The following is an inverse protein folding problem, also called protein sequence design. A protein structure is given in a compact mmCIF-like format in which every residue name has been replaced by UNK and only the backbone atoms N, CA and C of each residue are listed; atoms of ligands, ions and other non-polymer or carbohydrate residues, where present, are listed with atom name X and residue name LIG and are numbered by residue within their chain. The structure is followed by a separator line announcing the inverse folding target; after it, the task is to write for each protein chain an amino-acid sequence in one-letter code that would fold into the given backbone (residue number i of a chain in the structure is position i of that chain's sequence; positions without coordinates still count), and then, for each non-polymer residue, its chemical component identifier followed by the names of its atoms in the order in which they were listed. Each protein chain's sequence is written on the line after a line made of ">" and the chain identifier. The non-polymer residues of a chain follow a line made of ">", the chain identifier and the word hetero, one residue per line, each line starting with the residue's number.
data_IF_383351191352
#
_entry.id   IF_383351191352
#
_cell.length_a   1.000
_cell.length_b   1.000
_cell.length_c   1.000
_cell.angle_alpha   90.00
_cell.angle_beta   90.00
_cell.angle_gamma   90.00
#
_symmetry.space_group_name_H-M   'P 1'
#
loop_
_entity.id
_entity.type
_entity.pdbx_description
1 polymer ?
#
# COMPACT_ATOMS: atom_id res chain seq x y z
N UNK A 1 -5.25 8.59 -61.08
CA UNK A 1 -5.57 8.20 -60.11
C UNK A 1 -5.53 7.39 -58.94
N UNK A 2 -4.69 7.55 -57.89
CA UNK A 2 -3.98 7.21 -56.65
C UNK A 2 -5.07 7.25 -56.10
N UNK A 3 -5.32 5.50 -55.41
CA UNK A 3 -6.25 5.66 -53.92
C UNK A 3 -5.62 5.25 -52.92
N UNK A 4 -6.11 6.68 -52.13
CA UNK A 4 -5.37 6.31 -50.45
C UNK A 4 -6.12 5.72 -49.52
N UNK A 5 -5.70 4.68 -49.28
CA UNK A 5 -6.20 3.70 -47.75
C UNK A 5 -5.56 4.10 -46.87
N UNK A 6 -6.34 5.21 -46.17
CA UNK A 6 -5.86 5.52 -44.83
C UNK A 6 -6.32 4.84 -44.20
N UNK A 7 -5.52 3.62 -43.35
CA UNK A 7 -5.73 2.55 -42.56
C UNK A 7 -5.57 3.43 -41.09
N UNK A 8 -7.20 3.30 -40.53
CA UNK A 8 -7.63 3.73 -39.25
C UNK A 8 -7.31 2.56 -38.13
N UNK A 9 -6.23 2.50 -37.33
CA UNK A 9 -5.98 1.95 -36.46
C UNK A 9 -5.41 2.46 -35.10
N UNK A 10 -6.36 3.40 -34.74
CA UNK A 10 -5.98 3.52 -32.96
C UNK A 10 -5.99 2.84 -32.63
N UNK A 11 -5.16 1.95 -31.76
CA UNK A 11 -5.23 1.23 -30.08
C UNK A 11 -5.93 1.52 -29.10
N UNK A 12 -7.36 1.19 -29.00
CA UNK A 12 -8.25 1.60 -27.81
C UNK A 12 -6.94 1.07 -26.55
N UNK A 13 -5.90 1.64 -26.29
CA UNK A 13 -5.48 1.69 -24.66
C UNK A 13 -5.93 2.91 -24.00
N UNK A 14 -6.48 2.86 -22.93
CA UNK A 14 -6.57 4.08 -21.80
C UNK A 14 -5.31 5.00 -21.94
N UNK A 15 -5.15 5.63 -22.32
CA UNK A 15 -3.68 6.37 -22.57
C UNK A 15 -4.51 7.41 -21.11
N UNK A 16 -3.89 7.15 -20.36
CA UNK A 16 -3.69 8.19 -18.93
C UNK A 16 -3.43 9.68 -19.50
N UNK A 17 -4.38 9.96 -19.69
CA UNK A 17 -4.36 11.53 -20.10
C UNK A 17 -3.25 12.36 -18.87
N UNK A 18 -1.83 12.28 -18.88
CA UNK A 18 -0.93 12.52 -18.47
C UNK A 18 -1.25 14.47 -17.62
N UNK A 19 -1.90 15.55 -18.02
CA UNK A 19 -2.82 16.72 -17.97
C UNK A 19 -3.78 16.30 -17.15
N UNK A 20 -4.09 15.35 -16.38
CA UNK A 20 -5.01 15.22 -15.68
C UNK A 20 -4.42 15.13 -13.85
N UNK A 21 -3.20 14.90 -13.82
CA UNK A 21 -2.17 14.37 -12.77
C UNK A 21 -0.83 15.65 -12.77
N UNK A 22 -1.23 16.72 -13.78
CA UNK A 22 -0.30 17.62 -13.97
C UNK A 22 -0.60 19.09 -13.20
N UNK A 23 -1.74 19.14 -11.92
CA UNK A 23 -1.94 20.26 -11.23
C UNK A 23 -1.00 20.41 -10.25
N UNK A 24 -2.02 21.83 -9.53
CA UNK A 24 -1.25 22.14 -8.26
C UNK A 24 -1.88 21.22 -7.88
N UNK A 25 -3.53 20.69 -7.43
CA UNK A 25 -3.85 20.05 -6.63
C UNK A 25 -2.91 18.22 -6.37
N UNK A 26 -2.75 18.01 -7.16
CA UNK A 26 -2.12 16.64 -6.99
C UNK A 26 -0.64 16.52 -6.52
N UNK A 27 0.14 17.50 -7.29
CA UNK A 27 1.58 17.89 -7.04
C UNK A 27 1.35 17.99 -5.45
N UNK A 28 0.46 19.32 -4.75
CA UNK A 28 0.60 19.20 -3.05
C UNK A 28 -0.08 17.46 -2.65
N UNK A 29 -0.60 16.85 -2.88
CA UNK A 29 -1.14 16.05 -2.60
C UNK A 29 -0.26 14.53 -2.41
N UNK A 30 0.48 15.08 -3.54
CA UNK A 30 1.03 13.39 -3.69
C UNK A 30 2.69 14.02 -3.79
N UNK A 31 2.92 15.55 -3.04
CA UNK A 31 3.93 15.50 -2.11
C UNK A 31 4.97 14.69 -1.20
N UNK A 32 5.66 14.31 -1.64
CA UNK A 32 7.24 13.59 -0.97
C UNK A 32 6.79 12.19 -1.14
N UNK A 33 5.75 11.62 -1.59
CA UNK A 33 5.30 10.39 -1.62
C UNK A 33 6.34 9.35 -2.23
N UNK A 34 6.60 8.00 -1.52
CA UNK A 34 7.25 7.00 -1.94
C UNK A 34 7.02 6.12 -2.83
N UNK A 35 5.53 6.23 -3.21
CA UNK A 35 4.37 5.54 -4.74
C UNK A 35 4.95 6.15 -5.88
N UNK A 36 6.45 5.98 -6.26
CA UNK A 36 7.02 6.54 -7.42
C UNK A 36 7.50 5.05 -8.34
N UNK A 37 7.46 5.46 -9.92
CA UNK A 37 7.94 4.53 -10.58
C UNK A 37 9.68 4.56 -10.40
N UNK A 38 10.17 4.23 -11.62
CA UNK A 38 11.73 3.28 -11.50
C UNK A 38 12.28 5.07 -11.88
N UNK A 39 11.45 5.96 -12.85
CA UNK A 39 11.93 7.09 -13.14
C UNK A 39 11.50 8.39 -11.87
N UNK A 40 10.65 8.10 -10.84
CA UNK A 40 10.62 8.94 -10.01
C UNK A 40 9.12 9.66 -10.07
N UNK A 41 8.41 9.27 -10.95
CA UNK A 41 7.06 9.46 -11.10
C UNK A 41 6.08 9.16 -10.65
N UNK A 42 5.55 9.51 -10.63
CA UNK A 42 3.91 8.89 -9.50
C UNK A 42 3.53 7.67 -10.63
N UNK A 43 3.33 6.60 -9.71
CA UNK A 43 3.22 5.71 -10.19
C UNK A 43 1.79 5.24 -9.69
N UNK A 44 1.11 4.31 -11.04
CA UNK A 44 -0.16 4.01 -10.97
C UNK A 44 0.09 2.44 -10.40
N UNK A 45 -0.87 2.40 -9.32
CA UNK A 45 -0.98 1.31 -8.37
C UNK A 45 -2.28 0.90 -8.51
N UNK A 46 -2.16 -1.12 -8.12
CA UNK A 46 -4.19 -1.48 -8.65
C UNK A 46 -4.10 -2.20 -7.22
N UNK A 47 -5.51 -2.26 -7.30
CA UNK A 47 -6.32 -2.78 -6.47
C UNK A 47 -7.17 -3.82 -6.89
N UNK A 48 -7.32 -4.40 -7.03
CA UNK A 48 -8.43 -5.87 -7.00
C UNK A 48 -9.50 -6.30 -6.43
N UNK A 49 -10.53 -5.65 -6.98
CA UNK A 49 -11.76 -5.85 -6.10
C UNK A 49 -13.33 -6.41 -6.75
N UNK A 50 -14.22 -6.71 -6.17
CA UNK A 50 -15.46 -7.00 -6.60
C UNK A 50 -16.83 -5.75 -6.65
N UNK A 51 -16.14 -4.93 -6.31
CA UNK A 51 -17.40 -3.57 -5.49
C UNK A 51 -16.90 -2.59 -6.26
N UNK A 52 -17.70 -1.64 -6.24
CA UNK A 52 -16.93 -0.15 -7.06
C UNK A 52 -17.02 0.32 -5.49
N UNK A 53 -15.44 1.51 -5.24
CA UNK A 53 -15.24 1.63 -3.90
C UNK A 53 -15.42 2.77 -4.40
N UNK A 54 -15.94 3.65 -3.36
CA UNK A 54 -16.01 5.48 -2.99
C UNK A 54 -14.69 5.59 -2.00
N UNK A 55 -14.72 4.58 -1.25
CA UNK A 55 -13.67 4.77 0.43
C UNK A 55 -13.65 3.55 0.72
N UNK A 56 -12.17 3.71 0.58
CA UNK A 56 -11.46 2.13 0.81
C UNK A 56 -11.60 1.79 2.49
N UNK A 57 -12.26 0.40 3.09
CA UNK A 57 -12.03 0.28 4.03
C UNK A 57 -10.58 -0.26 4.69
N UNK A 58 -10.19 0.82 5.12
CA UNK A 58 -8.51 0.69 6.14
C UNK A 58 -8.83 -0.22 7.43
N UNK A 59 -9.32 -1.10 7.30
CA UNK A 59 -9.00 -2.25 8.32
C UNK A 59 -8.71 -3.39 7.94
N UNK A 60 -9.06 -3.01 6.37
CA UNK A 60 -8.57 -4.63 6.26
C UNK A 60 -9.50 -5.70 5.91
N UNK A 61 -9.24 -6.84 6.08
CA UNK A 61 -10.24 -8.05 5.63
C UNK A 61 -10.57 -8.50 7.30
N UNK A 62 -11.30 -9.85 7.31
CA UNK A 62 -11.61 -10.38 8.35
C UNK A 62 -10.70 -11.28 9.02
N UNK A 63 -10.57 -11.56 10.29
CA UNK A 63 -9.93 -12.82 11.24
C UNK A 63 -8.39 -12.11 10.92
N UNK A 64 -7.62 -13.07 10.03
CA UNK A 64 -5.94 -12.53 10.09
C UNK A 64 -5.44 -11.35 8.97
N UNK A 65 -6.64 -11.11 8.46
CA UNK A 65 -5.78 -10.12 7.92
C UNK A 65 -6.53 -8.35 8.34
N UNK A 66 -7.44 -8.69 9.39
CA UNK A 66 -7.64 -7.49 10.46
C UNK A 66 -6.68 -6.49 11.06
N UNK A 67 -6.98 -4.98 10.54
CA UNK A 67 -5.80 -4.37 11.19
C UNK A 67 -5.14 -4.36 10.19
N UNK A 68 -4.62 -4.52 9.10
CA UNK A 68 -3.50 -4.67 8.13
C UNK A 68 -3.47 -3.40 7.32
N UNK A 69 -4.71 -2.55 6.80
CA UNK A 69 -4.76 -1.30 6.19
C UNK A 69 -5.42 -1.90 4.78
N UNK A 70 -4.88 -1.16 3.64
CA UNK A 70 -5.58 -1.58 2.74
C UNK A 70 -4.24 -1.82 1.41
N UNK A 71 -4.13 -3.17 0.77
CA UNK A 71 -3.23 -3.40 -0.05
C UNK A 71 -3.64 -3.19 -1.25
N UNK A 72 -2.26 -3.07 -2.06
CA UNK A 72 -2.20 -2.22 -3.64
C UNK A 72 -0.93 -3.06 -4.14
N UNK A 73 -0.96 -3.37 -5.01
CA UNK A 73 0.08 -3.89 -6.32
C UNK A 73 0.33 -3.23 -7.23
N UNK A 74 2.05 -2.85 -7.75
CA UNK A 74 2.45 -2.13 -8.70
C UNK A 74 2.12 -2.90 -10.03
N UNK A 75 1.99 -4.65 -10.22
CA UNK A 75 1.10 -5.19 -10.87
C UNK A 75 -0.26 -4.91 -11.42
N UNK A 76 -0.68 -5.23 -12.19
CA UNK A 76 -2.14 -4.82 -12.19
C UNK A 76 -2.88 -6.61 -12.41
N UNK A 77 -1.50 -7.36 -12.83
CA UNK A 77 -1.82 -8.90 -13.27
C UNK A 77 -1.90 -9.52 -11.77
N UNK A 78 -1.18 -9.00 -10.72
CA UNK A 78 -0.89 -9.84 -9.40
C UNK A 78 -1.99 -9.04 -8.63
N UNK A 79 -2.51 -7.60 -8.90
CA UNK A 79 -3.80 -7.34 -8.00
C UNK A 79 -4.70 -7.76 -8.84
N UNK A 80 -5.24 -8.34 -10.04
CA UNK A 80 -6.17 -9.32 -10.41
C UNK A 80 -6.92 -10.71 -9.80
N UNK A 81 -5.84 -10.90 -9.26
CA UNK A 81 -5.54 -12.30 -8.32
C UNK A 81 -6.26 -12.52 -7.25
N UNK A 82 -6.60 -11.07 -6.91
CA UNK A 82 -7.63 -10.59 -5.67
C UNK A 82 -8.48 -9.89 -5.91
N UNK A 83 -9.32 -9.97 -7.43
CA UNK A 83 -10.87 -9.34 -7.84
C UNK A 83 -11.30 -10.84 -7.50
N UNK A 84 -12.02 -11.39 -6.64
CA UNK A 84 -12.59 -12.59 -6.44
C UNK A 84 -13.30 -13.24 -7.44
N UNK A 85 -13.87 -14.49 -7.89
CA UNK A 85 -14.56 -14.70 -9.04
C UNK A 85 -16.27 -14.26 -9.18
N UNK A 86 -16.33 -13.48 -9.04
CA UNK A 86 -17.27 -13.07 -8.51
C UNK A 86 -17.32 -12.79 -10.63
N UNK A 87 -18.78 -12.55 -11.07
CA UNK A 87 -18.55 -12.24 -12.87
C UNK A 87 -18.26 -10.74 -12.43
N UNK A 88 -18.02 -9.88 -11.81
CA UNK A 88 -17.80 -8.49 -11.61
C UNK A 88 -16.60 -7.90 -11.24
N UNK A 89 -15.87 -8.46 -11.02
CA UNK A 89 -14.10 -8.43 -10.84
C UNK A 89 -13.41 -7.14 -11.38
N UNK A 90 -13.29 -6.29 -10.94
CA UNK A 90 -12.69 -5.02 -11.15
C UNK A 90 -11.20 -4.86 -10.78
N UNK A 91 -10.33 -4.35 -11.61
CA UNK A 91 -9.28 -3.42 -11.48
C UNK A 91 -9.21 -1.79 -10.85
N UNK A 92 -9.49 -1.58 -9.75
CA UNK A 92 -9.49 -0.30 -9.63
C UNK A 92 -7.72 0.78 -9.78
N UNK A 93 -7.36 1.56 -10.71
CA UNK A 93 -6.20 2.11 -10.61
C UNK A 93 -6.30 3.27 -9.45
N UNK A 94 -4.65 3.78 -8.88
CA UNK A 94 -4.88 4.65 -8.08
C UNK A 94 -3.48 4.98 -7.60
N UNK A 95 -3.78 6.31 -7.62
CA UNK A 95 -2.34 7.18 -6.40
C UNK A 95 -1.71 6.55 -5.29
N UNK A 96 -1.07 6.29 -4.53
CA UNK A 96 -0.78 6.61 -3.06
C UNK A 96 -0.40 7.74 -2.71
N UNK A 97 -0.23 8.66 -1.84
CA UNK A 97 0.02 9.17 -0.76
C UNK A 97 0.85 8.57 0.30
N UNK A 98 2.10 8.17 -0.03
CA UNK A 98 2.95 7.67 1.39
C UNK A 98 3.73 8.29 1.77
N UNK A 99 4.06 9.04 2.43
CA UNK A 99 5.42 10.01 2.93
C UNK A 99 6.41 9.38 3.24
N UNK A 100 6.08 9.29 4.68
CA UNK A 100 7.12 7.97 5.47
C UNK A 100 6.52 6.71 5.67
N UNK A 101 6.60 6.25 4.65
CA UNK A 101 6.28 5.01 5.00
C UNK A 101 7.77 3.72 5.34
N UNK A 102 7.62 2.76 6.12
CA UNK A 102 8.18 1.52 6.40
C UNK A 102 8.46 0.61 4.81
N UNK A 103 9.60 0.72 4.72
CA UNK A 103 10.38 -0.35 3.45
C UNK A 103 10.81 -1.31 3.82
N UNK A 104 10.16 -2.51 3.15
CA UNK A 104 10.46 -3.86 3.89
C UNK A 104 11.15 -4.60 2.25
N UNK A 105 12.51 -5.18 2.37
CA UNK A 105 13.28 -5.31 0.94
C UNK A 105 13.21 -6.89 0.75
N UNK A 106 11.86 -7.62 0.41
CA UNK A 106 11.49 -8.81 0.59
C UNK A 106 12.45 -9.89 -0.48
N UNK A 107 13.05 -9.30 -1.52
CA UNK A 107 14.18 -9.86 -2.34
C UNK A 107 13.34 -11.52 -2.93
N UNK A 108 12.28 -11.19 -3.48
CA UNK A 108 11.60 -12.27 -4.21
C UNK A 108 10.47 -12.96 -3.14
N UNK A 109 10.71 -12.98 -1.80
CA UNK A 109 9.86 -13.66 -0.95
C UNK A 109 8.86 -13.78 -1.04
N UNK A 110 8.03 -15.19 -0.94
CA UNK A 110 6.62 -15.05 -0.47
C UNK A 110 5.82 -14.16 0.08
N UNK A 111 5.09 -13.36 -0.05
CA UNK A 111 3.88 -13.12 1.07
C UNK A 111 4.03 -13.24 2.27
N UNK A 112 3.67 -14.88 2.19
CA UNK A 112 3.50 -15.45 4.24
C UNK A 112 4.91 -16.23 4.42
N UNK A 113 6.06 -15.60 3.65
CA UNK A 113 7.56 -16.26 4.08
C UNK A 113 8.34 -15.33 4.02
N UNK A 114 8.15 -14.38 4.55
CA UNK A 114 9.62 -13.51 5.00
C UNK A 114 10.11 -13.61 6.31
N UNK A 115 11.47 -14.10 5.71
CA UNK A 115 12.78 -14.78 6.84
C UNK A 115 13.66 -13.60 7.32
N UNK A 116 13.99 -14.14 8.62
CA UNK A 116 14.91 -13.42 9.99
C UNK A 116 15.74 -12.21 9.43
N UNK A 117 16.26 -12.29 7.68
CA UNK A 117 17.53 -11.78 7.37
C UNK A 117 17.09 -10.73 6.12
N UNK A 118 15.54 -10.95 6.01
CA UNK A 118 15.06 -9.44 5.34
C UNK A 118 15.07 -8.56 5.94
N UNK A 119 15.75 -7.33 5.02
CA UNK A 119 16.07 -5.88 5.76
C UNK A 119 14.70 -5.13 5.49
N UNK A 120 14.43 -4.55 6.77
CA UNK A 120 13.61 -3.58 6.96
C UNK A 120 13.90 -1.66 7.54
N UNK A 121 13.29 -1.44 6.53
CA UNK A 121 13.81 0.45 6.81
C UNK A 121 12.98 0.84 7.32
N UNK A 122 12.92 1.97 8.64
CA UNK A 122 12.15 2.29 9.15
C UNK A 122 12.53 4.25 9.07
N UNK A 123 11.26 4.88 8.42
CA UNK A 123 11.77 5.91 8.95
C UNK A 123 11.99 6.64 9.78
N UNK A 124 12.31 8.13 10.08
CA UNK A 124 12.07 8.83 11.45
C UNK A 124 10.89 8.75 10.84
N UNK A 125 9.86 9.20 12.34
CA UNK A 125 8.35 9.53 12.36
C UNK A 125 8.15 10.22 14.20
N UNK A 126 6.83 10.98 13.47
CA UNK A 126 6.25 11.65 15.03
C UNK A 126 4.81 10.64 14.85
N UNK A 127 4.74 10.03 16.23
CA UNK A 127 3.56 9.26 16.46
C UNK A 127 2.92 9.49 17.96
N UNK A 128 1.91 9.44 17.94
CA UNK A 128 0.79 9.52 18.75
C UNK A 128 1.50 7.79 20.25
N UNK A 129 1.38 8.86 21.21
CA UNK A 129 2.10 8.03 22.26
C UNK A 129 0.74 7.83 23.80
N UNK A 130 -0.18 7.15 23.40
CA UNK A 130 -1.45 7.66 23.30
C UNK A 130 -1.80 5.90 24.09
N UNK A 131 -0.79 4.86 23.70
CA UNK A 131 -1.18 3.36 24.66
C UNK A 131 -0.53 3.80 25.91
N UNK A 132 0.70 4.35 25.85
CA UNK A 132 1.80 4.79 27.10
C UNK A 132 1.01 5.52 28.09
N UNK A 133 0.85 6.64 27.33
CA UNK A 133 -0.25 7.51 28.03
C UNK A 133 -1.34 6.74 28.56
N UNK A 134 -2.01 5.96 28.43
CA UNK A 134 -3.34 5.10 28.76
C UNK A 134 -2.57 4.28 29.90
N UNK A 135 -1.76 3.64 29.82
CA UNK A 135 -0.86 2.85 30.54
C UNK A 135 -0.51 3.71 31.71
N UNK A 136 0.00 4.86 31.68
CA UNK A 136 0.36 5.07 32.40
C UNK A 136 -0.95 5.81 33.41
N UNK A 137 -1.67 6.86 32.89
CA UNK A 137 -3.15 6.65 33.50
C UNK A 137 -3.76 5.97 34.42
N UNK A 138 -3.62 4.61 33.84
CA UNK A 138 -4.06 3.11 34.43
C UNK A 138 -3.76 3.10 35.65
N UNK A 139 -2.02 2.95 35.39
CA UNK A 139 -1.45 2.54 36.69
C UNK A 139 -0.86 4.20 37.76
N UNK A 140 -1.73 5.24 37.80
CA UNK A 140 -1.48 6.55 38.47
C UNK A 140 -2.84 7.07 38.63
N UNK A 141 -3.90 6.76 38.35
CA UNK A 141 -5.24 6.97 38.14
C UNK A 141 -5.19 8.65 37.90
N UNK A 142 -4.54 9.15 36.75
CA UNK A 142 -4.76 10.25 36.16
C UNK A 142 -5.12 10.04 34.56
N UNK A 143 -6.01 11.29 34.45
CA UNK A 143 -5.97 11.76 32.80
C UNK A 143 -4.73 11.01 31.65
N UNK A 144 -5.27 10.37 31.37
CA UNK A 144 -3.95 10.39 29.67
C UNK A 144 -3.56 11.64 29.03
N UNK A 145 -2.49 11.97 28.95
CA UNK A 145 -1.95 12.86 27.55
C UNK A 145 -2.63 12.61 26.19
N UNK A 146 -3.74 13.30 25.36
CA UNK A 146 -4.10 12.82 24.55
C UNK A 146 -3.45 13.55 23.15
N UNK A 147 -2.54 14.18 23.70
CA UNK A 147 -1.58 14.82 22.44
C UNK A 147 -0.19 14.29 22.51
N UNK A 148 -0.20 13.55 23.29
CA UNK A 148 1.29 12.89 23.78
C UNK A 148 2.05 12.46 22.17
N UNK A 149 3.21 12.51 22.07
CA UNK A 149 3.62 12.11 20.69
C UNK A 149 5.44 11.51 20.96
N UNK A 150 5.44 10.50 20.70
CA UNK A 150 7.19 10.03 20.35
C UNK A 150 7.88 10.29 19.13
N UNK A 151 8.99 10.78 19.29
CA UNK A 151 9.60 10.41 18.12
C UNK A 151 10.23 9.38 17.78
N UNK A 152 9.86 8.32 16.24
CA UNK A 152 10.84 6.88 16.50
C UNK A 152 11.92 7.71 15.53
N UNK A 153 13.26 6.86 16.35
CA UNK A 153 14.46 7.40 14.63
C UNK A 153 15.01 6.22 13.30
N UNK A 154 14.84 7.36 12.85
CA UNK A 154 15.43 5.99 11.48
C UNK A 154 16.39 5.46 11.36
N UNK A 155 16.04 4.20 11.54
CA UNK A 155 17.43 2.96 10.66
C UNK A 155 16.79 1.99 10.23
N UNK A 156 18.16 1.13 9.41
CA UNK A 156 17.51 -0.10 8.76
C UNK A 156 18.44 -1.61 9.75
N UNK A 157 17.69 -2.31 9.46
CA UNK A 157 17.67 -3.59 10.62
C UNK A 157 17.26 -4.79 9.73
N UNK A 158 17.40 -5.97 10.30
CA UNK A 158 16.36 -7.13 9.73
C UNK A 158 15.47 -7.37 10.85
N UNK A 159 14.40 -8.35 10.07
CA UNK A 159 13.42 -8.81 10.70
C UNK A 159 13.80 -9.35 12.10
N UNK A 160 14.77 -10.31 12.22
CA UNK A 160 15.42 -11.09 13.32
C UNK A 160 15.79 -10.24 14.65
N UNK A 161 16.53 -9.26 13.83
CA UNK A 161 17.01 -8.01 15.09
C UNK A 161 16.04 -7.01 15.56
N UNK A 162 15.03 -6.66 15.04
CA UNK A 162 13.36 -6.17 14.76
C UNK A 162 12.81 -7.03 16.20
N UNK A 163 12.80 -8.02 15.64
CA UNK A 163 11.64 -9.37 16.52
C UNK A 163 12.51 -10.63 17.13
N UNK A 164 13.72 -10.48 17.74
CA UNK A 164 14.14 -11.69 18.04
C UNK A 164 13.67 -12.59 18.41
N UNK A 165 12.52 -12.65 19.41
CA UNK A 165 11.71 -13.79 19.66
C UNK A 165 10.70 -14.15 18.63
N UNK A 166 10.50 -13.61 17.77
CA UNK A 166 9.31 -13.87 16.22
C UNK A 166 10.63 -15.07 15.57
N UNK A 167 11.74 -15.10 15.74
CA UNK A 167 12.91 -15.80 14.66
C UNK A 167 13.57 -16.32 15.69
N UNK A 168 13.27 -17.27 16.54
CA UNK A 168 14.23 -17.98 17.75
C UNK A 168 14.57 -19.27 16.91
N UNK A 169 13.31 -20.42 15.41
CA UNK A 169 13.98 -20.94 14.43
C UNK A 169 14.07 -20.57 13.24
N UNK A 170 15.11 -21.21 12.58
CA UNK A 170 15.41 -21.14 11.11
C UNK A 170 14.76 -21.21 10.60
N UNK A 171 13.42 -21.45 10.35
CA UNK A 171 12.36 -22.13 9.54
C UNK A 171 11.16 -20.78 10.07
N UNK A 172 10.90 -19.85 11.18
CA UNK A 172 10.29 -18.81 11.23
C UNK A 172 10.20 -17.89 10.32
N UNK A 173 9.15 -17.60 10.02
CA UNK A 173 8.90 -16.21 9.52
C UNK A 173 7.71 -15.36 9.66
N UNK A 174 7.65 -14.05 9.02
CA UNK A 174 6.15 -13.48 9.27
C UNK A 174 5.84 -13.81 7.75
N UNK A 175 4.84 -12.83 7.80
CA UNK A 175 3.95 -12.36 6.73
C UNK A 175 3.73 -10.60 6.68
N UNK A 176 3.32 -10.95 5.50
CA UNK A 176 2.93 -9.44 4.89
C UNK A 176 1.80 -8.84 5.85
N UNK A 177 0.73 -9.41 6.09
CA UNK A 177 0.38 -9.17 6.96
C UNK A 177 0.33 -8.24 8.81
N UNK A 178 1.44 -9.21 9.07
CA UNK A 178 2.36 -9.34 10.56
C UNK A 178 2.62 -7.72 10.35
N UNK A 179 3.73 -7.94 9.45
CA UNK A 179 4.32 -6.09 9.40
C UNK A 179 3.79 -5.06 8.74
N UNK A 180 2.48 -5.70 8.21
CA UNK A 180 1.64 -4.30 8.31
C UNK A 180 1.05 -3.94 9.39
N UNK A 181 0.14 -4.54 10.03
CA UNK A 181 -0.59 -4.48 11.30
C UNK A 181 0.41 -4.09 12.71
N UNK A 182 1.49 -4.56 11.96
CA UNK A 182 2.71 -3.86 12.99
C UNK A 182 2.88 -2.39 12.95
N UNK A 183 3.25 -2.11 11.94
CA UNK A 183 3.78 -0.59 11.79
C UNK A 183 2.60 0.35 11.68
N UNK A 184 1.40 -0.58 11.31
CA UNK A 184 0.05 0.45 11.80
C UNK A 184 0.21 0.65 13.44
N UNK A 185 0.52 -0.31 14.38
CA UNK A 185 0.30 -0.45 15.56
C UNK A 185 1.51 0.65 16.38
N UNK A 186 2.58 0.47 15.45
CA UNK A 186 3.81 1.40 15.60
C UNK A 186 3.70 3.07 15.20
N UNK A 187 2.07 3.17 14.61
CA UNK A 187 1.72 4.87 14.09
C UNK A 187 2.40 4.79 12.75
N UNK A 188 3.18 4.00 12.48
CA UNK A 188 3.66 4.45 11.30
C UNK A 188 2.51 4.56 9.91
N UNK A 189 3.33 5.59 8.76
CA UNK A 189 1.34 5.89 7.90
C UNK A 189 1.44 4.75 7.04
N UNK A 190 2.38 3.65 6.43
CA UNK A 190 2.08 2.73 5.83
C UNK A 190 3.36 2.07 5.46
N UNK A 191 3.52 1.08 4.78
CA UNK A 191 4.33 -0.06 4.64
C UNK A 191 4.37 -0.56 2.67
N UNK A 192 5.45 -0.18 2.31
CA UNK A 192 6.20 -0.66 1.15
C UNK A 192 6.80 -2.02 0.72
N UNK A 193 6.44 -3.24 0.33
CA UNK A 193 7.12 -4.11 0.02
C UNK A 193 7.74 -4.55 -1.02
N UNK A 194 8.86 -4.24 -1.60
CA UNK A 194 9.37 -4.23 -2.10
C UNK A 194 10.07 -5.53 -2.84
N UNK A 195 10.00 -5.94 -4.25
CA UNK A 195 9.81 -7.71 -4.81
C UNK A 195 9.64 -8.99 -4.16
N UNK A 196 8.06 -8.80 -3.46
CA UNK A 196 7.30 -9.37 -2.92
C UNK A 196 6.72 -10.33 -4.24
N UNK A 197 6.30 -11.51 -4.12
CA UNK A 197 5.87 -12.64 -4.71
C UNK A 197 4.52 -12.82 -3.83
N UNK A 198 3.32 -12.14 -4.83
CA UNK A 198 1.95 -12.63 -4.28
C UNK A 198 0.85 -13.15 -5.02
N UNK A 199 0.16 -13.56 -4.75
CA UNK A 199 -0.68 -14.37 -5.55
C UNK A 199 -2.44 -14.72 -4.42
N UNK A 200 -3.23 -13.64 -5.04
CA UNK A 200 -4.43 -14.45 -4.39
C UNK A 200 -4.96 -15.62 -4.06
N UNK A 201 -6.24 -16.19 -3.02
CA UNK A 201 -6.04 -17.18 -2.55
C UNK A 201 -6.78 -18.56 -3.43
N UNK A 202 -7.44 -17.96 -4.30
CA UNK A 202 -8.14 -18.91 -5.59
C UNK A 202 -7.56 -19.04 -6.50
N UNK A 203 -6.34 -18.81 -6.74
CA UNK A 203 -5.89 -18.92 -8.03
C UNK A 203 -6.59 -18.43 -9.45
N UNK A 204 -7.76 -17.92 -9.22
CA UNK A 204 -8.11 -16.90 -10.17
C UNK A 204 -7.46 -15.76 -10.76
N UNK A 205 -7.25 -15.61 -12.27
CA UNK A 205 -6.25 -14.55 -12.98
C UNK A 205 -4.75 -15.52 -12.67
N UNK A 206 -4.13 -16.58 -12.21
CA UNK A 206 -3.01 -16.59 -11.89
C UNK A 206 -2.51 -17.08 -13.02
N UNK A 207 -1.40 -16.12 -13.77
CA UNK A 207 -0.57 -16.08 -14.99
C UNK A 207 0.74 -16.17 -14.34
N UNK A 208 1.50 -16.59 -15.41
CA UNK A 208 3.30 -16.52 -14.92
C UNK A 208 3.33 -14.66 -14.84
N UNK A 209 2.89 -14.01 -15.23
CA UNK A 209 3.32 -12.61 -14.92
C UNK A 209 2.58 -12.09 -13.44
N UNK A 210 1.22 -13.06 -13.27
CA UNK A 210 0.86 -12.26 -11.93
C UNK A 210 1.96 -13.54 -10.71
N UNK A 211 2.51 -14.10 -11.05
CA UNK A 211 3.63 -15.12 -10.42
C UNK A 211 5.01 -14.20 -10.12
N UNK A 212 4.96 -13.38 -10.68
CA UNK A 212 6.53 -12.86 -10.63
C UNK A 212 6.25 -11.40 -9.78
N UNK A 213 8.05 -11.47 -8.74
CA UNK A 213 7.83 -10.81 -7.99
C UNK A 213 7.04 -8.92 -8.21
N UNK A 214 6.58 -8.69 -7.57
CA UNK A 214 5.81 -6.83 -7.64
C UNK A 214 6.05 -6.11 -6.70
N UNK A 215 5.98 -5.00 -6.20
CA UNK A 215 5.92 -4.05 -5.35
C UNK A 215 4.36 -4.07 -4.79
N UNK A 216 4.63 -4.49 -3.51
CA UNK A 216 3.34 -4.07 -2.80
C UNK A 216 3.30 -3.06 -1.72
N UNK A 217 2.37 -1.97 -1.48
CA UNK A 217 1.78 -1.01 -0.91
C UNK A 217 0.76 -0.96 0.03
N UNK A 218 0.95 -0.68 1.19
CA UNK A 218 -0.28 -0.60 1.97
C UNK A 218 -0.35 0.95 2.97
N UNK A 219 -1.86 1.15 2.65
CA UNK A 219 -2.05 2.61 2.79
C UNK A 219 -2.94 2.31 4.53
N UNK A 220 -2.84 3.30 5.34
CA UNK A 220 -3.58 2.83 6.46
C UNK A 220 -4.72 3.84 6.89
N UNK A 221 -4.61 4.74 5.72
CA UNK A 221 -5.74 6.09 5.52
C UNK A 221 -6.44 5.80 4.92
N UNK A 222 -7.86 6.49 4.05
CA UNK A 222 -8.26 6.25 2.77
C UNK A 222 -7.95 7.43 2.01
N UNK A 223 -7.90 8.68 3.07
CA UNK A 223 -7.15 9.85 2.67
C UNK A 223 -5.64 9.73 1.67
N UNK A 224 -5.16 8.94 2.08
CA UNK A 224 -3.84 8.63 1.20
C UNK A 224 -3.89 7.71 -0.18
N UNK A 225 -5.03 7.38 -0.73
CA UNK A 225 -5.82 6.68 -1.98
C UNK A 225 -6.51 7.46 -2.79
N UNK A 226 -6.42 8.20 -3.55
CA UNK A 226 -7.08 8.43 -4.94
C UNK A 226 -7.29 8.40 -6.37
N UNK A 227 -8.32 7.80 -7.01
CA UNK A 227 -8.54 7.29 -7.80
C UNK A 227 -7.98 8.18 -9.56
N UNK A 228 -6.83 6.91 -9.78
CA UNK A 228 -5.88 7.49 -11.23
C UNK A 228 -7.04 7.54 -12.67
N UNK A 229 -8.39 7.00 -12.51
CA UNK A 229 -9.10 7.17 -13.62
C UNK A 229 -10.41 7.97 -13.17
N UNK A 230 -11.27 8.17 -12.20
CA UNK A 230 -12.06 8.46 -11.34
C UNK A 230 -12.40 9.64 -10.57
N UNK A 231 -11.05 10.61 -10.47
CA UNK A 231 -10.70 11.79 -9.68
C UNK A 231 -11.10 12.72 -10.45
N UNK A 232 -12.08 13.83 -9.75
CA UNK A 232 -12.42 15.23 -10.15
C UNK A 232 -11.52 16.02 -10.23
N UNK A 233 -10.19 16.07 -9.77
CA UNK A 233 -8.85 16.69 -9.95
C UNK A 233 -8.52 17.62 -8.95
N UNK A 234 -9.51 17.68 -7.70
CA UNK A 234 -9.47 18.45 -6.57
C UNK A 234 -8.64 17.63 -5.70
N UNK A 235 -7.91 16.54 -5.84
CA UNK A 235 -6.94 15.64 -4.46
C UNK A 235 -7.24 16.17 -3.59
N UNK A 236 -8.46 15.96 -3.01
CA UNK A 236 -8.37 16.84 -1.24
C UNK A 236 -7.61 15.98 0.06
N UNK A 237 -6.82 16.44 -0.04
CA UNK A 237 -5.90 15.71 1.76
C UNK A 237 -6.87 14.95 2.23
N UNK A 238 -7.73 15.87 2.91
CA UNK A 238 -8.80 15.39 4.14
C UNK A 238 -10.41 14.73 3.39
N UNK A 239 -10.13 13.83 2.42
CA UNK A 239 -11.36 13.53 1.82
C UNK A 239 -10.72 12.07 1.78
N UNK A 240 -12.03 11.35 2.51
CA UNK A 240 -11.91 9.63 2.15
C UNK A 240 -12.42 9.34 1.12
N UNK A 241 -12.76 10.34 0.60
CA UNK A 241 -13.11 9.76 -0.88
C UNK A 241 -12.07 9.48 -2.10
N UNK A 242 -12.32 8.79 -2.74
CA UNK A 242 -11.17 8.45 -3.98
C UNK A 242 -11.39 9.18 -5.11
N UNK A 243 -12.34 9.94 -5.50
CA UNK A 243 -12.81 10.74 -6.37
C UNK A 243 -13.11 11.87 -6.24
N UNK A 244 -12.46 12.69 -4.83
CA UNK A 244 -11.58 14.04 -4.65
C UNK A 244 -10.96 14.57 -4.84
#
# INVERSE_FOLDING_TARGET
>A
MKIDLGSSARPFGLRLDCRRFDTPEFKSWFKNSKCVDKEGKPAVLYHGTNQDIEVFNIDGGSGKTHGTGAFFSSSPATASTYATPAITGVILPVFLSLQCPVIVQAAGANWNRLGARVTIELPEAIVSDLEAENLFAALTDQEPNLLATKKLKARTTTLNKLFPGEFEYDDDFASTDDLARWARKQGYEGVIFRSIRDQGPSGSFATEISKAPSDLFVAFQAQQIKSALGNTGRFNPNSANICD
#
